data_IF_380664297318
#
_entry.id   IF_380664297318
#
_cell.length_a   1.000
_cell.length_b   1.000
_cell.length_c   1.000
_cell.angle_alpha   90.00
_cell.angle_beta   90.00
_cell.angle_gamma   90.00
#
_symmetry.space_group_name_H-M   'P 1'
#
loop_
_entity.id
_entity.type
_entity.pdbx_description
1 polymer ?
#
# COMPACT_ATOMS: atom_id res chain seq x y z
N UNK A 1 12.21 16.87 16.10
CA UNK A 1 12.20 18.01 17.30
C UNK A 1 10.71 18.30 17.05
N UNK A 2 10.37 18.07 18.74
CA UNK A 2 8.89 18.03 18.84
C UNK A 2 8.27 19.21 18.11
N UNK A 3 7.45 19.74 17.18
CA UNK A 3 6.68 21.12 17.30
C UNK A 3 6.22 21.32 18.20
N UNK A 4 6.48 22.23 19.17
CA UNK A 4 5.81 22.82 20.63
C UNK A 4 4.76 23.80 19.67
N UNK A 5 3.32 23.81 19.63
CA UNK A 5 2.66 24.82 19.65
C UNK A 5 2.45 25.50 20.59
N UNK A 6 2.29 27.17 20.47
CA UNK A 6 2.43 27.59 21.28
C UNK A 6 1.00 27.75 21.96
N UNK A 7 0.93 28.12 23.61
CA UNK A 7 -0.19 27.95 24.47
C UNK A 7 -1.41 28.55 23.87
N UNK A 8 -1.10 29.53 23.38
CA UNK A 8 -2.15 30.75 22.74
C UNK A 8 -2.63 30.28 21.61
N UNK A 9 -2.57 29.12 21.13
CA UNK A 9 -4.00 28.74 19.84
C UNK A 9 -4.76 27.89 20.00
N UNK A 10 -6.15 28.58 20.95
CA UNK A 10 -7.09 28.00 21.01
C UNK A 10 -7.55 26.84 20.79
N UNK A 11 -6.60 25.74 21.08
CA UNK A 11 -6.76 24.15 21.47
C UNK A 11 -8.43 24.11 21.88
N UNK A 12 -9.36 23.60 21.28
CA UNK A 12 -10.47 22.53 21.64
C UNK A 12 -10.02 21.85 21.28
N UNK A 13 -10.48 20.98 22.16
CA UNK A 13 -9.56 19.32 22.53
C UNK A 13 -10.08 19.06 20.89
N UNK A 14 -9.13 18.54 20.11
CA UNK A 14 -9.11 17.94 18.86
C UNK A 14 -9.30 16.74 18.93
N UNK A 15 -10.34 16.45 18.03
CA UNK A 15 -10.57 14.99 18.30
C UNK A 15 -9.88 13.93 17.16
N UNK A 16 -8.45 14.40 17.32
CA UNK A 16 -7.49 13.16 16.62
C UNK A 16 -6.91 13.63 14.98
N UNK A 17 -8.09 14.36 14.68
CA UNK A 17 -7.58 15.04 13.42
C UNK A 17 -7.35 15.40 12.82
N UNK A 18 -6.53 15.93 11.97
CA UNK A 18 -5.63 16.85 10.99
C UNK A 18 -6.49 17.46 10.16
N UNK A 19 -7.51 17.22 9.44
CA UNK A 19 -8.34 17.89 8.78
C UNK A 19 -9.39 18.52 9.73
N UNK A 20 -9.32 19.80 9.57
CA UNK A 20 -10.21 20.91 9.84
C UNK A 20 -12.02 20.87 9.31
N UNK A 21 -12.54 19.67 9.83
CA UNK A 21 -13.90 19.17 8.89
C UNK A 21 -14.84 20.57 8.15
N UNK A 22 -15.32 21.28 8.78
CA UNK A 22 -15.86 22.57 8.50
C UNK A 22 -15.57 23.23 7.52
N UNK A 23 -13.63 23.22 7.63
CA UNK A 23 -13.37 24.45 6.62
C UNK A 23 -13.22 23.64 5.04
N UNK A 24 -13.18 21.87 5.32
CA UNK A 24 -12.93 21.09 4.30
C UNK A 24 -14.26 21.02 3.65
N UNK A 25 -15.28 20.67 4.36
CA UNK A 25 -16.67 20.66 4.14
C UNK A 25 -16.93 21.86 2.76
N UNK A 26 -16.45 23.25 3.11
CA UNK A 26 -16.66 24.33 2.65
C UNK A 26 -16.17 24.54 1.24
N UNK A 27 -14.56 24.06 0.93
CA UNK A 27 -14.30 23.74 0.19
C UNK A 27 -14.30 23.09 -0.60
N UNK A 28 -15.41 21.42 -0.58
CA UNK A 28 -15.60 20.66 -0.91
C UNK A 28 -16.99 21.25 -1.72
N UNK A 29 -17.58 22.49 -1.31
CA UNK A 29 -19.26 22.71 -1.33
C UNK A 29 -18.79 23.39 -2.66
N UNK A 30 -17.32 24.82 -2.26
CA UNK A 30 -17.14 25.01 -3.30
C UNK A 30 -16.81 25.06 -4.64
N UNK A 31 -16.41 23.68 -4.37
CA UNK A 31 -15.99 22.84 -5.61
C UNK A 31 -17.64 22.78 -6.24
N UNK A 32 -18.73 22.46 -6.14
CA UNK A 32 -19.85 21.87 -6.31
C UNK A 32 -20.34 23.09 -7.10
N UNK A 33 -20.21 24.24 -6.30
CA UNK A 33 -20.98 25.56 -6.76
C UNK A 33 -20.03 25.74 -8.01
N UNK A 34 -18.96 25.81 -8.51
CA UNK A 34 -18.16 25.74 -9.64
C UNK A 34 -18.11 25.18 -10.82
N UNK A 35 -19.26 24.00 -10.29
CA UNK A 35 -19.61 22.75 -11.42
C UNK A 35 -18.63 21.66 -11.44
N UNK A 36 -18.36 21.19 -10.00
CA UNK A 36 -17.86 19.95 -9.94
C UNK A 36 -19.21 18.97 -9.48
N UNK A 37 -18.99 17.71 -10.70
CA UNK A 37 -19.52 16.68 -10.20
C UNK A 37 -19.59 15.93 -8.58
N UNK A 38 -18.14 15.95 -8.61
CA UNK A 38 -17.40 15.10 -7.57
C UNK A 38 -15.95 15.72 -6.47
N UNK A 39 -16.07 16.12 -5.48
CA UNK A 39 -14.87 16.36 -5.06
C UNK A 39 -14.45 15.41 -3.75
N UNK A 40 -12.91 15.26 -3.50
CA UNK A 40 -12.78 15.20 -2.41
C UNK A 40 -11.65 15.27 -1.80
N UNK A 41 -10.94 15.25 -0.45
CA UNK A 41 -9.90 15.25 0.32
C UNK A 41 -9.65 14.38 1.18
N UNK A 42 -8.32 13.81 0.59
CA UNK A 42 -7.63 12.53 1.46
C UNK A 42 -6.40 13.01 1.78
N UNK A 43 -6.31 12.98 2.97
CA UNK A 43 -4.85 13.20 3.96
C UNK A 43 -4.71 11.83 4.42
N UNK A 44 -3.32 11.72 4.54
CA UNK A 44 -2.20 10.87 4.93
C UNK A 44 -1.42 11.17 5.78
N UNK A 45 -1.49 10.83 6.73
CA UNK A 45 -0.03 10.86 8.08
C UNK A 45 0.79 9.70 8.07
N UNK A 46 1.83 9.62 8.31
CA UNK A 46 2.82 8.80 8.01
C UNK A 46 3.68 8.42 9.82
N UNK A 47 3.80 7.91 10.36
CA UNK A 47 4.73 8.13 11.66
C UNK A 47 5.51 6.51 11.39
N UNK A 48 6.55 6.61 11.09
CA UNK A 48 7.49 5.88 10.43
C UNK A 48 8.91 5.28 11.32
N UNK A 49 9.54 4.42 11.08
CA UNK A 49 11.12 4.54 11.54
C UNK A 49 12.04 3.00 10.71
N UNK A 50 13.27 3.50 10.57
CA UNK A 50 13.67 2.53 9.84
C UNK A 50 15.18 2.40 10.63
N UNK A 51 15.55 1.28 10.75
CA UNK A 51 16.90 1.03 11.54
C UNK A 51 17.72 0.51 10.83
N UNK A 52 18.91 0.42 10.19
CA UNK A 52 19.73 -0.62 9.49
C UNK A 52 20.91 -1.11 10.40
N UNK A 53 21.50 -2.20 10.56
CA UNK A 53 22.85 -2.57 10.76
C UNK A 53 23.54 -3.05 9.73
N UNK A 54 24.78 -3.19 9.53
CA UNK A 54 25.86 -3.80 8.93
C UNK A 54 26.61 -4.61 10.00
N UNK A 55 26.64 -5.54 9.54
CA UNK A 55 28.08 -6.52 10.03
C UNK A 55 28.09 -6.29 11.83
N UNK A 56 26.87 -6.46 12.04
CA UNK A 56 27.06 -5.99 14.09
C UNK A 56 27.15 -4.74 14.35
N UNK A 57 27.20 -3.33 13.37
CA UNK A 57 27.11 -2.21 13.45
C UNK A 57 25.83 -1.11 13.06
N UNK A 58 25.46 -0.41 13.85
CA UNK A 58 24.71 0.76 13.55
C UNK A 58 24.91 1.55 12.36
N UNK A 59 24.15 1.30 11.15
CA UNK A 59 24.48 2.16 10.37
C UNK A 59 23.48 3.53 10.24
N UNK A 60 22.11 3.31 10.65
CA UNK A 60 21.27 3.85 10.83
C UNK A 60 20.60 3.79 11.09
N UNK A 61 19.50 5.15 11.92
CA UNK A 61 18.50 4.35 12.95
C UNK A 61 17.65 6.10 12.99
N UNK A 62 16.47 6.51 11.42
CA UNK A 62 15.70 7.54 11.48
C UNK A 62 14.25 6.94 12.03
N UNK A 63 13.84 8.60 12.35
CA UNK A 63 12.38 8.22 12.65
C UNK A 63 11.73 8.86 11.53
N UNK A 64 11.01 8.75 11.00
CA UNK A 64 9.60 9.73 9.96
C UNK A 64 8.72 9.88 10.11
N UNK A 65 7.86 11.20 10.01
CA UNK A 65 6.76 12.21 9.78
C UNK A 65 6.83 12.18 8.47
N UNK A 66 5.75 11.65 8.35
CA UNK A 66 5.27 12.38 6.61
C UNK A 66 3.74 12.80 7.09
N UNK A 67 3.35 13.69 6.17
CA UNK A 67 2.00 13.87 6.04
C UNK A 67 1.87 14.58 4.51
N UNK A 68 0.74 14.21 3.93
CA UNK A 68 0.49 14.87 2.68
C UNK A 68 -1.26 14.99 2.71
N UNK A 69 -1.84 15.46 2.10
CA UNK A 69 -3.41 15.80 1.27
C UNK A 69 -3.25 15.66 0.02
N UNK A 70 -4.17 15.39 -0.57
CA UNK A 70 -4.38 15.39 -2.52
C UNK A 70 -5.86 15.38 -2.26
N UNK A 71 -6.48 16.70 -2.92
CA UNK A 71 -7.84 17.35 -3.09
C UNK A 71 -8.27 16.57 -5.05
N UNK A 72 -9.10 15.54 -5.06
CA UNK A 72 -9.04 15.79 -6.07
C UNK A 72 -10.76 16.25 -6.44
N UNK A 73 -10.65 16.93 -7.68
CA UNK A 73 -12.06 17.64 -8.26
C UNK A 73 -12.43 16.36 -9.56
N UNK A 74 -13.40 16.01 -9.98
CA UNK A 74 -14.11 15.74 -10.97
C UNK A 74 -15.30 17.00 -11.59
N UNK A 75 -14.48 17.40 -12.78
CA UNK A 75 -15.78 18.62 -13.21
C UNK A 75 -15.71 17.85 -14.83
N UNK A 76 -17.11 18.11 -15.57
CA UNK A 76 -17.25 18.08 -16.79
C UNK A 76 -16.70 16.51 -17.33
N UNK A 77 -16.67 15.86 -16.76
CA UNK A 77 -15.99 13.81 -16.63
C UNK A 77 -14.59 14.10 -17.10
N UNK A 78 -13.90 15.00 -16.36
CA UNK A 78 -12.25 14.79 -16.27
C UNK A 78 -11.97 15.57 -14.96
N UNK A 79 -11.03 15.03 -14.41
CA UNK A 79 -10.21 14.87 -13.15
C UNK A 79 -9.29 16.11 -12.93
N UNK A 80 -9.42 17.10 -12.08
CA UNK A 80 -8.25 17.99 -11.62
C UNK A 80 -7.82 17.52 -9.90
N UNK A 81 -6.26 17.47 -10.10
CA UNK A 81 -5.45 16.50 -9.07
C UNK A 81 -4.80 18.30 -8.05
N UNK A 82 -4.39 18.53 -7.12
CA UNK A 82 -4.22 19.32 -6.17
C UNK A 82 -3.60 17.94 -5.16
N UNK A 83 -2.47 18.15 -5.08
CA UNK A 83 -1.27 17.44 -3.87
C UNK A 83 -0.54 18.67 -3.09
N UNK A 84 -0.82 18.29 -1.44
CA UNK A 84 0.41 19.43 -0.93
C UNK A 84 0.75 18.99 0.60
N UNK A 85 1.52 19.31 1.23
CA UNK A 85 1.89 18.99 2.93
C UNK A 85 1.56 20.06 3.58
N UNK A 86 1.04 20.84 2.88
CA UNK A 86 0.27 22.33 3.63
C UNK A 86 -1.18 22.28 3.27
N UNK A 87 -2.18 21.75 4.24
CA UNK A 87 -2.87 21.32 4.60
C UNK A 87 -4.07 22.63 4.78
N UNK A 88 -3.31 24.06 5.06
CA UNK A 88 -4.08 25.35 5.41
C UNK A 88 -4.34 25.47 4.39
N UNK A 89 -2.91 25.40 3.14
CA UNK A 89 -3.48 26.13 1.57
C UNK A 89 -4.47 25.22 1.08
N UNK A 90 -5.09 24.44 1.33
CA UNK A 90 -6.34 23.58 0.32
C UNK A 90 -7.35 24.39 0.07
N UNK A 91 -8.22 25.28 0.77
CA UNK A 91 -9.43 25.79 0.84
C UNK A 91 -9.05 27.16 -0.61
N UNK A 92 -7.64 27.45 -0.43
CA UNK A 92 -7.23 28.43 -1.75
C UNK A 92 -7.30 27.52 -3.29
N UNK A 93 -6.70 26.32 -2.90
CA UNK A 93 -6.69 25.77 -4.36
C UNK A 93 -7.89 25.04 -5.23
N UNK A 94 -9.07 25.38 -4.47
CA UNK A 94 -10.29 24.99 -5.08
C UNK A 94 -10.55 25.15 -6.05
N UNK A 95 -10.66 26.83 -6.79
CA UNK A 95 -10.85 27.18 -7.92
C UNK A 95 -10.00 26.82 -8.98
N UNK A 96 -8.20 26.77 -9.05
CA UNK A 96 -7.61 26.63 -9.53
C UNK A 96 -7.79 25.07 -10.03
N UNK A 97 -8.17 24.17 -8.78
CA UNK A 97 -8.34 22.58 -9.31
C UNK A 97 -9.50 22.33 -10.28
N UNK A 98 -10.63 23.06 -9.87
CA UNK A 98 -11.65 23.23 -10.69
C UNK A 98 -11.68 23.21 -12.03
N UNK A 99 -10.44 24.63 -12.71
CA UNK A 99 -9.99 25.07 -13.56
C UNK A 99 -9.30 24.19 -14.14
N UNK A 100 -8.70 23.12 -13.76
CA UNK A 100 -7.57 22.64 -14.08
C UNK A 100 -9.02 21.53 -14.71
N UNK A 101 -9.36 20.58 -14.21
CA UNK A 101 -10.41 19.55 -14.18
C UNK A 101 -11.32 19.96 -15.57
N UNK A 102 -11.89 21.27 -15.78
CA UNK A 102 -12.32 21.68 -17.02
C UNK A 102 -11.78 21.81 -18.25
N UNK A 103 -10.46 22.11 -18.13
CA UNK A 103 -9.48 22.84 -19.14
C UNK A 103 -9.37 21.01 -19.84
N UNK A 104 -8.88 19.78 -19.00
CA UNK A 104 -8.77 18.98 -19.03
C UNK A 104 -9.45 18.57 -20.10
N UNK A 105 -11.19 18.32 -19.69
CA UNK A 105 -12.56 18.12 -20.34
C UNK A 105 -12.34 18.49 -21.54
N UNK A 106 -12.17 19.78 -21.55
CA UNK A 106 -12.07 20.54 -23.02
C UNK A 106 -11.06 20.14 -24.02
N UNK A 107 -10.38 19.34 -23.79
CA UNK A 107 -9.38 18.87 -24.44
C UNK A 107 -9.47 17.37 -24.86
N UNK A 108 -10.46 16.43 -23.94
CA UNK A 108 -10.60 15.30 -24.06
C UNK A 108 -11.26 14.93 -25.70
N UNK A 109 -10.50 13.95 -25.97
CA UNK A 109 -10.76 13.42 -27.45
C UNK A 109 -11.93 12.95 -27.75
N UNK A 110 -12.85 13.50 -28.47
CA UNK A 110 -14.38 12.75 -28.66
C UNK A 110 -14.43 11.32 -28.46
N UNK A 111 -13.64 10.85 -28.67
CA UNK A 111 -13.48 8.94 -28.87
C UNK A 111 -13.17 8.53 -27.36
N UNK A 112 -13.18 9.33 -26.30
CA UNK A 112 -12.56 9.00 -25.21
C UNK A 112 -14.20 9.14 -24.10
N UNK A 113 -14.72 8.41 -23.08
CA UNK A 113 -15.47 8.35 -22.63
C UNK A 113 -15.48 9.58 -21.57
N UNK A 114 -16.24 10.38 -21.04
CA UNK A 114 -16.13 11.28 -19.92
C UNK A 114 -15.84 10.21 -18.95
N UNK A 115 -15.18 10.78 -17.72
CA UNK A 115 -14.77 9.89 -16.44
C UNK A 115 -16.27 10.17 -15.45
N UNK A 116 -16.69 9.06 -14.95
CA UNK A 116 -18.23 8.93 -13.82
C UNK A 116 -17.73 7.47 -13.00
N UNK A 117 -18.31 7.80 -11.50
CA UNK A 117 -18.15 6.92 -10.65
C UNK A 117 -18.86 6.04 -10.39
N UNK A 118 -18.57 5.20 -10.05
CA UNK A 118 -20.10 3.88 -9.77
C UNK A 118 -20.24 4.49 -8.24
N UNK A 119 -22.04 4.34 -7.91
CA UNK A 119 -22.68 4.68 -6.64
C UNK A 119 -21.89 3.74 -5.48
N UNK A 120 -21.93 4.05 -4.14
CA UNK A 120 -21.23 3.78 -2.94
C UNK A 120 -22.23 4.06 -1.75
N UNK A 121 -22.27 3.37 -0.59
CA UNK A 121 -22.27 3.66 0.16
C UNK A 121 -21.70 4.86 1.19
N UNK A 122 -22.35 5.95 1.49
CA UNK A 122 -22.26 7.29 2.24
C UNK A 122 -21.88 7.16 3.30
N UNK A 123 -20.58 6.90 4.07
CA UNK A 123 -20.09 6.29 5.41
C UNK A 123 -19.85 7.44 6.17
N UNK A 124 -20.23 7.37 7.70
CA UNK A 124 -19.40 8.35 8.47
C UNK A 124 -19.05 7.56 9.74
N UNK A 125 -17.70 7.27 9.83
CA UNK A 125 -17.01 6.48 11.19
C UNK A 125 -15.41 6.79 11.03
N UNK A 126 -15.60 5.79 11.98
CA UNK A 126 -13.65 5.81 12.13
C UNK A 126 -13.66 4.12 12.26
N UNK A 127 -12.55 3.77 11.80
CA UNK A 127 -11.82 2.42 12.04
C UNK A 127 -10.08 2.29 12.16
N UNK A 128 -9.97 2.25 13.15
CA UNK A 128 -8.66 1.51 13.75
C UNK A 128 -8.03 0.86 14.24
N UNK A 129 -7.24 -0.67 13.51
CA UNK A 129 -7.04 -1.59 13.90
C UNK A 129 -5.79 -1.23 14.52
N UNK A 130 -6.19 -1.65 15.71
CA UNK A 130 -4.77 -1.60 17.08
C UNK A 130 -4.37 -2.85 16.83
N UNK A 131 -3.03 -2.41 17.39
CA UNK A 131 -1.96 -3.75 17.37
C UNK A 131 -2.08 -3.98 18.98
N UNK A 132 -1.13 -5.46 19.15
CA UNK A 132 -1.29 -6.13 20.35
C UNK A 132 0.10 -5.14 21.21
N UNK A 133 0.64 -4.73 20.41
CA UNK A 133 2.26 -3.90 20.78
C UNK A 133 2.53 -3.00 19.67
N UNK A 134 1.72 -1.68 20.11
CA UNK A 134 2.12 -0.46 19.08
C UNK A 134 3.86 -0.11 18.79
N UNK A 135 4.30 -0.26 17.82
CA UNK A 135 5.32 0.45 17.18
C UNK A 135 6.43 1.27 17.34
N UNK A 136 5.53 2.79 17.50
CA UNK A 136 5.32 4.02 18.02
C UNK A 136 6.10 3.70 19.52
N UNK A 137 5.89 2.77 20.44
CA UNK A 137 6.20 2.87 22.08
C UNK A 137 7.22 1.82 21.89
N UNK A 138 7.97 1.01 20.84
CA UNK A 138 8.79 0.50 20.63
C UNK A 138 10.44 1.29 20.48
N UNK A 139 11.08 0.86 21.51
CA UNK A 139 12.54 1.79 21.64
C UNK A 139 13.85 1.16 20.52
N UNK A 140 14.72 2.33 20.20
CA UNK A 140 15.81 1.41 19.44
C UNK A 140 16.47 0.05 20.14
N UNK A 141 16.80 0.09 21.38
CA UNK A 141 17.56 -1.09 21.94
C UNK A 141 16.60 -2.64 21.47
N UNK A 142 15.04 -2.39 21.94
CA UNK A 142 14.55 -3.13 21.02
C UNK A 142 14.46 -3.60 20.12
N UNK A 143 14.73 -2.69 19.27
CA UNK A 143 14.61 -2.78 17.47
C UNK A 143 15.94 -3.40 17.31
N UNK A 144 17.06 -2.89 17.45
CA UNK A 144 18.64 -3.68 17.76
C UNK A 144 19.07 -4.85 18.30
N UNK A 145 18.40 -5.54 19.33
CA UNK A 145 18.43 -6.46 20.00
C UNK A 145 17.46 -8.09 18.78
N UNK A 146 16.71 -7.27 18.06
CA UNK A 146 15.96 -8.36 17.05
C UNK A 146 16.37 -8.57 15.67
N UNK A 147 17.31 -7.10 15.63
CA UNK A 147 18.56 -7.09 14.22
C UNK A 147 19.61 -7.87 14.68
N UNK A 148 19.65 -7.76 15.47
CA UNK A 148 21.58 -8.28 16.82
C UNK A 148 20.54 -9.94 16.41
N UNK A 149 19.76 -10.30 16.60
CA UNK A 149 19.34 -12.07 16.49
C UNK A 149 19.75 -12.58 15.88
N UNK A 150 19.15 -11.54 14.29
CA UNK A 150 18.82 -11.81 13.17
C UNK A 150 20.14 -12.37 12.18
N UNK A 151 21.21 -11.59 13.29
CA UNK A 151 22.45 -10.84 12.37
C UNK A 151 23.34 -12.52 12.31
N UNK A 152 23.64 -12.25 14.05
CA UNK A 152 24.23 -13.17 14.76
C UNK A 152 24.05 -14.60 13.99
N UNK A 153 22.78 -14.72 13.89
CA UNK A 153 22.37 -16.24 13.54
C UNK A 153 22.54 -16.51 11.70
N UNK A 154 22.75 -15.51 11.15
CA UNK A 154 23.05 -15.26 10.03
C UNK A 154 24.48 -15.37 9.59
N UNK A 155 25.63 -14.81 10.56
CA UNK A 155 26.77 -14.63 10.40
C UNK A 155 27.78 -16.14 10.62
N UNK A 156 27.32 -17.07 11.34
CA UNK A 156 28.22 -18.09 12.01
C UNK A 156 28.62 -18.76 10.86
N UNK A 157 29.69 -18.62 9.53
CA UNK A 157 30.11 -19.19 9.22
C UNK A 157 31.28 -18.67 8.35
N UNK A 158 32.33 -18.87 8.39
CA UNK A 158 33.47 -18.29 8.08
C UNK A 158 33.25 -17.19 5.96
N UNK A 159 32.30 -18.25 5.69
CA UNK A 159 32.17 -17.82 4.12
C UNK A 159 30.96 -16.47 4.14
N UNK A 160 30.13 -16.15 5.38
CA UNK A 160 29.92 -15.30 5.21
C UNK A 160 30.07 -14.23 5.45
N UNK A 161 30.69 -13.01 4.16
CA UNK A 161 31.73 -12.34 4.79
C UNK A 161 30.58 -11.23 4.96
N UNK A 162 29.63 -10.31 4.49
CA UNK A 162 29.20 -9.59 5.20
C UNK A 162 27.43 -9.62 5.43
N UNK A 163 26.88 -9.61 6.62
CA UNK A 163 25.43 -9.50 6.46
C UNK A 163 24.88 -7.85 7.23
N UNK A 164 24.22 -7.58 6.44
CA UNK A 164 23.34 -6.06 6.38
C UNK A 164 21.28 -7.08 6.81
N UNK A 165 21.13 -6.29 8.41
CA UNK A 165 19.94 -6.33 7.99
C UNK A 165 19.13 -4.57 8.59
N UNK A 166 17.59 -4.87 8.32
CA UNK A 166 16.96 -3.56 8.08
C UNK A 166 15.48 -3.79 9.20
N UNK A 167 15.09 -2.88 9.65
CA UNK A 167 13.93 -2.84 10.78
C UNK A 167 12.89 -1.70 9.98
N UNK A 168 11.77 -2.11 9.14
CA UNK A 168 10.79 -0.88 9.14
C UNK A 168 9.70 -1.02 9.87
N UNK A 169 8.87 -0.13 10.64
CA UNK A 169 7.24 0.09 11.28
C UNK A 169 7.08 1.10 11.06
N UNK A 170 5.95 1.10 10.76
CA UNK A 170 5.28 2.70 10.16
C UNK A 170 3.59 2.33 10.86
N UNK A 171 2.69 3.59 11.31
CA UNK A 171 1.60 3.98 11.59
C UNK A 171 0.86 4.35 10.80
N UNK A 172 -0.24 4.61 9.53
CA UNK A 172 -0.77 4.92 9.14
C UNK A 172 -2.09 5.55 9.38
N UNK A 173 -2.32 6.94 9.16
CA UNK A 173 -3.33 7.49 9.74
C UNK A 173 -4.25 7.85 8.24
N UNK A 174 -5.16 7.84 8.48
CA UNK A 174 -5.82 8.55 6.94
C UNK A 174 -7.16 8.74 6.94
N UNK A 175 -7.55 10.09 6.47
CA UNK A 175 -8.90 10.83 6.30
C UNK A 175 -9.48 11.12 5.30
N UNK A 176 -10.69 10.88 5.11
CA UNK A 176 -11.31 11.22 3.79
C UNK A 176 -12.70 11.87 4.00
N UNK A 177 -12.81 13.00 3.33
CA UNK A 177 -14.07 13.96 3.01
C UNK A 177 -14.38 14.03 1.55
N UNK A 178 -15.84 13.50 1.02
CA UNK A 178 -16.19 14.05 0.30
C UNK A 178 -17.16 14.75 -0.42
N UNK A 179 -17.27 15.57 -1.20
CA UNK A 179 -18.97 16.20 -1.55
C UNK A 179 -19.83 15.61 -1.58
N UNK A 180 -20.12 13.83 -1.63
CA UNK A 180 -20.94 13.34 -1.24
C UNK A 180 -21.35 13.17 0.11
N UNK A 181 -20.84 13.59 1.23
CA UNK A 181 -21.17 13.36 2.20
C UNK A 181 -20.03 12.18 3.14
N UNK A 182 -19.35 11.49 2.53
CA UNK A 182 -18.45 10.65 3.05
C UNK A 182 -17.13 11.28 3.80
N UNK A 183 -17.15 10.46 5.30
CA UNK A 183 -16.30 11.17 6.28
C UNK A 183 -15.51 10.26 7.15
N UNK A 184 -14.91 10.06 6.85
CA UNK A 184 -13.71 8.53 7.16
C UNK A 184 -12.94 8.64 7.92
N UNK A 185 -12.20 8.22 8.80
CA UNK A 185 -11.02 8.13 9.47
C UNK A 185 -10.61 6.28 9.30
N UNK A 186 -9.36 6.12 9.07
CA UNK A 186 -8.55 5.34 9.85
C UNK A 186 -7.60 4.77 9.90
N UNK A 187 -6.96 3.97 11.16
CA UNK A 187 -5.59 4.03 10.74
C UNK A 187 -5.57 2.35 11.52
N UNK A 188 -3.94 1.94 10.70
CA UNK A 188 -3.19 0.60 11.59
C UNK A 188 -2.03 0.59 11.19
N UNK A 189 -1.60 -0.59 11.83
CA UNK A 189 0.32 -0.51 11.46
C UNK A 189 0.63 -1.69 10.83
N UNK A 190 2.04 -1.25 10.40
CA UNK A 190 2.93 -2.36 9.58
C UNK A 190 4.31 -2.22 10.66
N UNK A 191 4.95 -3.63 10.44
CA UNK A 191 5.90 -3.79 10.89
C UNK A 191 6.99 -5.05 10.60
N UNK A 192 8.01 -4.45 9.34
CA UNK A 192 8.84 -6.02 8.30
C UNK A 192 10.52 -5.26 9.55
N UNK A 193 10.90 -6.92 9.10
CA UNK A 193 12.43 -6.91 10.04
C UNK A 193 13.06 -8.06 8.61
N UNK A 194 14.51 -7.09 8.30
CA UNK A 194 14.35 -8.37 7.09
C UNK A 194 16.28 -8.49 7.16
N UNK A 195 16.86 -9.43 6.10
CA UNK A 195 18.59 -9.16 5.70
C UNK A 195 19.01 -9.32 4.99
N UNK A 196 19.71 -9.02 4.26
CA UNK A 196 20.65 -9.72 3.25
C UNK A 196 21.99 -10.17 4.02
N UNK A 197 22.31 -11.30 3.26
CA UNK A 197 23.24 -12.14 3.80
C UNK A 197 24.23 -12.42 2.46
N UNK A 198 25.84 -11.76 2.88
CA UNK A 198 26.47 -12.09 1.30
C UNK A 198 27.51 -13.59 1.92
N UNK A 199 27.49 -14.20 0.67
CA UNK A 199 28.74 -15.22 0.82
C UNK A 199 30.05 -15.11 -0.15
N UNK A 200 30.87 -15.69 0.39
CA UNK A 200 32.22 -15.49 -0.98
C UNK A 200 32.53 -16.70 -0.40
N UNK A 201 33.20 -18.07 -2.08
CA UNK A 201 33.91 -18.85 -1.96
C UNK A 201 35.26 -18.67 -3.02
N UNK A 202 36.39 -18.24 -2.88
CA UNK A 202 37.32 -18.15 -3.54
C UNK A 202 36.75 -16.19 -4.57
N UNK A 203 36.52 -16.72 -5.93
CA UNK A 203 35.95 -15.65 -6.58
C UNK A 203 34.74 -15.32 -6.59
N UNK A 204 33.84 -16.49 -6.45
CA UNK A 204 32.18 -16.32 -6.35
C UNK A 204 31.81 -15.51 -5.40
N UNK A 205 31.01 -15.02 -5.52
CA UNK A 205 30.26 -14.11 -4.64
C UNK A 205 28.56 -13.80 -4.86
N UNK A 206 27.87 -14.41 -3.74
CA UNK A 206 26.21 -14.48 -3.69
C UNK A 206 25.88 -13.31 -2.98
N UNK A 207 24.43 -13.62 -2.87
CA UNK A 207 23.73 -12.67 -1.47
C UNK A 207 22.50 -13.41 -1.65
N UNK A 208 21.91 -13.70 -0.64
CA UNK A 208 20.16 -14.33 -0.52
C UNK A 208 19.97 -13.00 0.39
N UNK A 209 18.43 -12.68 -0.20
CA UNK A 209 17.55 -11.84 0.79
C UNK A 209 16.31 -12.31 1.78
N UNK A 210 16.54 -12.40 2.65
CA UNK A 210 15.39 -13.21 3.78
C UNK A 210 14.30 -11.38 4.58
N UNK A 211 13.30 -12.21 4.48
CA UNK A 211 12.25 -10.90 5.33
C UNK A 211 11.05 -11.45 6.07
N UNK A 212 10.66 -10.76 6.83
CA UNK A 212 9.82 -11.30 7.88
C UNK A 212 8.36 -9.92 8.13
N UNK A 213 7.81 -9.75 7.95
CA UNK A 213 6.63 -8.71 8.19
C UNK A 213 4.89 -9.49 8.11
N UNK A 214 4.38 -7.73 8.73
CA UNK A 214 2.72 -7.92 8.15
C UNK A 214 2.45 -6.79 8.70
N UNK A 215 0.71 -6.46 8.78
CA UNK A 215 -0.08 -5.82 9.69
C UNK A 215 0.34 -6.16 10.86
N UNK A 216 0.22 -5.33 11.81
CA UNK A 216 0.47 -5.40 13.05
C UNK A 216 1.70 -4.49 13.67
N UNK A 217 1.73 -4.67 14.94
CA UNK A 217 2.84 -4.12 15.60
C UNK A 217 4.11 -4.66 16.05
N UNK A 218 4.38 -4.47 17.04
CA UNK A 218 6.08 -5.57 17.66
C UNK A 218 6.35 -6.64 17.55
N UNK A 219 4.67 -7.47 18.04
CA UNK A 219 4.06 -8.94 17.98
C UNK A 219 4.13 -9.22 16.50
N UNK A 220 4.36 -8.45 15.42
CA UNK A 220 4.52 -9.43 14.25
C UNK A 220 6.02 -9.75 14.18
N UNK A 221 6.74 -9.13 14.68
CA UNK A 221 8.43 -9.66 14.88
C UNK A 221 8.64 -10.43 15.80
N UNK A 222 8.26 -10.31 16.61
CA UNK A 222 8.34 -11.30 18.29
C UNK A 222 7.77 -12.44 17.30
N UNK A 223 6.46 -12.68 17.23
CA UNK A 223 6.00 -13.79 16.69
C UNK A 223 7.12 -15.00 15.31
N UNK A 224 8.01 -13.79 14.73
CA UNK A 224 8.89 -14.86 14.45
C UNK A 224 10.04 -15.23 15.24
N UNK A 225 10.98 -16.89 14.49
CA UNK A 225 11.87 -17.16 14.99
C UNK A 225 13.36 -16.65 14.62
N UNK A 226 13.75 -15.44 14.53
CA UNK A 226 14.62 -14.75 13.73
C UNK A 226 15.64 -15.30 13.99
N UNK A 227 16.43 -16.08 14.78
CA UNK A 227 17.27 -16.93 14.61
C UNK A 227 17.29 -18.11 13.54
N UNK A 228 15.86 -18.72 13.51
CA UNK A 228 15.60 -19.99 12.28
C UNK A 228 15.60 -18.87 10.88
N UNK A 229 15.45 -17.87 10.78
CA UNK A 229 15.11 -17.00 9.89
C UNK A 229 16.89 -16.84 9.55
N UNK A 230 17.69 -15.89 10.26
CA UNK A 230 19.29 -15.80 9.67
C UNK A 230 19.69 -17.33 9.84
N UNK A 231 19.59 -18.07 10.33
CA UNK A 231 20.31 -19.23 9.91
C UNK A 231 20.00 -20.02 8.76
N UNK A 232 18.45 -20.06 8.52
CA UNK A 232 18.04 -20.31 7.03
C UNK A 232 18.43 -19.51 5.92
N UNK A 233 18.32 -18.45 5.77
CA UNK A 233 19.37 -17.02 5.43
C UNK A 233 21.00 -17.43 4.83
N UNK A 234 21.44 -17.97 5.69
CA UNK A 234 22.72 -18.54 5.61
C UNK A 234 23.25 -20.01 4.93
N UNK A 235 22.28 -21.10 5.46
CA UNK A 235 22.43 -22.34 4.25
C UNK A 235 21.55 -21.72 3.10
N UNK A 236 20.60 -20.83 2.92
CA UNK A 236 20.71 -20.51 1.42
C UNK A 236 21.65 -19.86 0.63
N UNK A 237 22.44 -18.84 1.24
CA UNK A 237 23.43 -18.24 0.47
C UNK A 237 24.50 -19.37 0.27
N UNK A 238 25.34 -20.64 1.56
CA UNK A 238 25.80 -21.16 1.35
C UNK A 238 25.75 -22.47 0.50
N UNK A 239 24.31 -22.28 -0.06
CA UNK A 239 23.66 -23.70 -1.33
C UNK A 239 24.16 -22.73 -2.29
N UNK A 240 23.90 -21.19 -2.56
CA UNK A 240 24.09 -20.67 -3.84
C UNK A 240 25.87 -20.42 -3.94
N UNK A 241 26.49 -20.10 -3.22
CA UNK A 241 27.53 -20.70 -3.52
C UNK A 241 28.40 -21.56 -4.31
N UNK A 242 27.16 -23.00 -3.82
CA UNK A 242 27.35 -24.14 -4.73
C UNK A 242 26.63 -24.26 -5.54
N UNK A 243 26.00 -23.60 -6.56
CA UNK A 243 24.67 -24.06 -7.55
C UNK A 243 25.65 -23.74 -8.33
N UNK A 244 24.86 -25.15 -9.00
CA UNK A 244 25.34 -24.86 -10.37
C UNK A 244 24.46 -24.01 -11.52
N UNK A 245 24.75 -23.04 -12.53
CA UNK A 245 24.34 -23.07 -13.71
C UNK A 245 22.74 -23.84 -14.02
N UNK A 246 21.60 -23.06 -13.92
CA UNK A 246 20.21 -23.45 -14.04
C UNK A 246 20.06 -24.10 -15.67
N UNK A 247 19.44 -25.15 -16.09
CA UNK A 247 19.25 -25.63 -17.29
C UNK A 247 18.18 -24.62 -17.92
N UNK A 248 18.54 -24.54 -19.15
CA UNK A 248 17.50 -23.67 -20.50
C UNK A 248 16.71 -24.41 -21.10
N UNK A 249 15.89 -23.86 -20.99
CA UNK A 249 14.59 -24.15 -22.10
C UNK A 249 12.98 -24.49 -21.45
N UNK A 250 11.76 -25.28 -22.37
CA UNK A 250 11.10 -25.40 -21.64
C UNK A 250 11.11 -26.80 -20.16
N UNK A 251 10.51 -26.79 -19.36
CA UNK A 251 10.74 -27.34 -18.33
C UNK A 251 9.47 -27.50 -17.60
N UNK A 252 8.79 -28.60 -16.74
CA UNK A 252 8.24 -28.50 -15.68
C UNK A 252 8.83 -27.89 -14.55
N UNK A 253 8.25 -26.84 -13.55
CA UNK A 253 8.45 -25.92 -12.51
C UNK A 253 7.30 -26.86 -11.53
N UNK A 254 8.37 -27.19 -10.40
CA UNK A 254 7.26 -27.23 -8.92
C UNK A 254 7.93 -26.13 -8.44
N UNK A 255 7.39 -25.24 -7.70
CA UNK A 255 7.25 -23.50 -7.30
C UNK A 255 6.69 -24.03 -5.63
N UNK A 256 7.27 -23.85 -4.76
CA UNK A 256 7.11 -23.51 -3.46
C UNK A 256 5.67 -21.93 -3.59
N UNK A 257 5.36 -21.88 -1.91
CA UNK A 257 3.97 -21.30 -2.06
C UNK A 257 4.72 -19.82 -2.17
N UNK A 258 5.67 -19.20 -1.80
CA UNK A 258 6.14 -17.87 -1.94
C UNK A 258 6.66 -17.78 -3.49
N UNK A 259 7.37 -18.47 -3.92
CA UNK A 259 7.19 -18.57 -5.62
C UNK A 259 5.90 -18.31 -6.18
N UNK A 260 4.89 -19.12 -5.91
CA UNK A 260 3.88 -19.38 -6.16
C UNK A 260 2.97 -18.20 -6.23
N UNK A 261 2.83 -17.86 -5.26
CA UNK A 261 2.77 -15.92 -4.99
C UNK A 261 3.09 -15.19 -5.77
N UNK A 262 4.20 -15.04 -6.09
CA UNK A 262 4.95 -13.86 -6.65
C UNK A 262 4.27 -14.48 -8.10
N UNK A 263 4.20 -15.92 -8.79
CA UNK A 263 3.81 -15.61 -10.06
C UNK A 263 2.47 -15.41 -10.40
N UNK A 264 1.14 -15.77 -9.42
CA UNK A 264 0.08 -15.27 -9.38
C UNK A 264 -0.04 -13.64 -9.12
N UNK A 265 0.60 -12.64 -8.64
CA UNK A 265 1.06 -11.31 -8.45
C UNK A 265 0.84 -10.83 -9.93
N UNK A 266 2.08 -11.54 -10.70
CA UNK A 266 2.52 -11.25 -11.89
C UNK A 266 1.95 -11.82 -13.61
N UNK A 267 1.38 -13.09 -13.12
CA UNK A 267 0.60 -13.60 -14.16
C UNK A 267 -1.19 -13.35 -14.06
N UNK A 268 -1.71 -12.98 -13.36
CA UNK A 268 -2.31 -12.48 -12.85
C UNK A 268 -3.26 -11.80 -12.05
N UNK A 269 -2.61 -11.26 -11.40
CA UNK A 269 -3.04 -10.35 -10.59
C UNK A 269 -2.70 -8.50 -11.10
N UNK A 270 -1.46 -8.53 -11.32
CA UNK A 270 -1.59 -7.43 -12.52
C UNK A 270 -2.73 -7.30 -13.53
N UNK A 271 -2.96 -7.87 -14.27
CA UNK A 271 -3.85 -8.34 -15.51
C UNK A 271 -5.37 -8.12 -14.90
N UNK A 272 -5.33 -8.46 -13.64
CA UNK A 272 -6.72 -8.49 -13.09
C UNK A 272 -7.08 -6.59 -12.48
N UNK A 273 -6.35 -5.67 -12.70
CA UNK A 273 -6.54 -4.38 -12.20
C UNK A 273 -6.88 -3.92 -13.40
N UNK A 274 -8.49 -3.70 -13.30
CA UNK A 274 -9.83 -2.85 -13.91
C UNK A 274 -9.13 -1.51 -14.54
N UNK A 275 -8.07 -0.86 -14.25
CA UNK A 275 -7.56 0.52 -15.02
C UNK A 275 -6.79 0.04 -16.57
N UNK A 276 -6.14 -0.96 -15.93
CA UNK A 276 -5.20 -2.15 -16.88
C UNK A 276 -5.93 -2.10 -18.05
N UNK A 277 -7.05 -2.82 -17.30
CA UNK A 277 -7.94 -3.13 -18.48
C UNK A 277 -8.77 -2.53 -19.14
N UNK A 278 -9.03 -1.62 -18.85
CA UNK A 278 -9.47 -0.30 -19.80
C UNK A 278 -8.96 0.68 -20.10
N UNK A 279 -7.26 0.53 -19.83
CA UNK A 279 -6.31 1.12 -21.03
C UNK A 279 -5.81 0.22 -22.59
N UNK A 280 -6.26 -1.08 -22.44
CA UNK A 280 -6.16 -1.80 -23.55
C UNK A 280 -4.69 -2.69 -22.84
N UNK A 281 -4.20 -2.43 -21.77
CA UNK A 281 -2.77 -3.00 -21.50
C UNK A 281 -2.97 -4.63 -20.77
N UNK A 282 -4.11 -4.84 -19.93
CA UNK A 282 -4.21 -6.45 -19.90
C UNK A 282 -4.49 -7.24 -21.08
N UNK A 283 -3.96 -8.51 -20.93
CA UNK A 283 -4.72 -9.57 -21.54
C UNK A 283 -5.75 -10.18 -21.37
N UNK A 284 -6.29 -9.61 -20.40
CA UNK A 284 -7.82 -9.82 -19.45
C UNK A 284 -9.06 -9.19 -20.22
N UNK A 285 -8.69 -8.38 -21.10
CA UNK A 285 -9.53 -7.38 -21.70
C UNK A 285 -10.67 -8.55 -22.02
N UNK A 286 -12.12 -8.20 -21.97
CA UNK A 286 -13.00 -9.10 -22.40
C UNK A 286 -13.04 -10.47 -22.07
N UNK A 287 -12.48 -10.63 -20.79
CA UNK A 287 -12.74 -12.01 -20.22
C UNK A 287 -13.26 -12.00 -19.20
N UNK A 288 -14.12 -11.44 -18.27
CA UNK A 288 -14.72 -11.94 -17.42
C UNK A 288 -16.02 -12.70 -18.08
N UNK A 289 -16.11 -13.93 -16.64
CA UNK A 289 -16.97 -14.55 -16.86
C UNK A 289 -16.19 -15.89 -17.86
N UNK A 290 -15.07 -16.02 -18.54
CA UNK A 290 -14.27 -16.88 -19.12
C UNK A 290 -13.72 -17.48 -18.43
N UNK A 291 -13.41 -18.73 -18.88
CA UNK A 291 -12.44 -20.03 -18.54
C UNK A 291 -11.02 -19.45 -18.97
N UNK A 292 -10.00 -19.13 -18.11
CA UNK A 292 -8.77 -18.79 -18.27
C UNK A 292 -7.68 -19.08 -17.67
N UNK A 293 -7.75 -20.36 -16.98
CA UNK A 293 -6.90 -21.27 -16.15
C UNK A 293 -7.42 -22.83 -16.20
N UNK A 294 -6.71 -23.70 -15.35
CA UNK A 294 -7.03 -24.89 -14.63
C UNK A 294 -8.17 -24.67 -13.83
N UNK A 295 -9.10 -26.02 -13.67
CA UNK A 295 -10.26 -25.86 -13.30
C UNK A 295 -9.99 -25.98 -11.59
N UNK A 296 -8.84 -26.65 -11.59
CA UNK A 296 -7.95 -26.68 -9.62
C UNK A 296 -7.87 -25.43 -9.33
N UNK A 297 -7.60 -24.25 -10.29
CA UNK A 297 -7.37 -22.86 -9.81
C UNK A 297 -8.15 -22.12 -9.68
N UNK A 298 -7.95 -21.27 -8.15
CA UNK A 298 -8.90 -20.53 -7.33
C UNK A 298 -7.82 -19.37 -6.95
N UNK A 299 -7.97 -17.62 -7.46
CA UNK A 299 -7.29 -17.08 -6.60
C UNK A 299 -8.26 -16.00 -6.38
N UNK A 300 -7.47 -15.39 -4.99
CA UNK A 300 -8.35 -14.46 -4.59
C UNK A 300 -7.59 -13.82 -3.52
N UNK A 301 -7.50 -11.88 -3.94
CA UNK A 301 -6.97 -10.84 -3.04
C UNK A 301 -8.01 -10.44 -1.90
N UNK A 302 -7.32 -10.81 -0.87
CA UNK A 302 -8.17 -10.63 0.55
C UNK A 302 -6.95 -9.40 1.71
N UNK A 303 -7.52 -8.81 1.50
CA UNK A 303 -7.22 -7.30 2.47
C UNK A 303 -7.46 -7.73 3.88
N UNK A 304 -8.60 -8.54 4.01
CA UNK A 304 -9.07 -8.96 5.47
C UNK A 304 -8.10 -9.81 5.92
N UNK A 305 -7.24 -10.06 5.92
CA UNK A 305 -6.30 -11.37 6.70
C UNK A 305 -5.48 -10.49 7.79
N UNK A 306 -5.96 -10.58 8.37
CA UNK A 306 -5.09 -9.52 9.84
C UNK A 306 -3.57 -10.45 10.14
N UNK A 307 -2.49 -9.89 9.73
CA UNK A 307 -1.52 -10.51 9.89
C UNK A 307 -0.34 -10.23 8.53
N UNK A 308 -1.25 -10.36 7.69
CA UNK A 308 -0.99 -10.43 6.66
C UNK A 308 -0.08 -8.39 6.24
N UNK A 309 0.74 -8.49 5.16
CA UNK A 309 1.36 -7.24 4.96
C UNK A 309 0.35 -6.33 4.01
N UNK A 310 -0.10 -6.61 3.06
CA UNK A 310 -1.40 -6.25 2.40
C UNK A 310 -2.80 -5.73 2.96
N UNK A 311 -2.80 -6.73 4.19
CA UNK A 311 -4.13 -5.93 5.00
C UNK A 311 -4.35 -4.63 5.44
N UNK A 312 -5.48 -4.19 4.89
CA UNK A 312 -6.06 -2.74 5.34
C UNK A 312 -7.60 -2.65 5.61
N UNK A 313 -8.04 -1.82 6.80
CA UNK A 313 -9.89 -2.01 6.47
C UNK A 313 -10.49 -1.39 5.62
N UNK A 314 -9.81 -0.73 4.84
CA UNK A 314 -10.49 1.12 4.16
C UNK A 314 -9.75 0.95 3.30
N UNK A 315 -10.25 0.79 1.79
CA UNK A 315 -9.64 0.93 0.61
C UNK A 315 -9.55 2.91 0.45
N UNK A 316 -8.20 3.69 -0.36
CA UNK A 316 -8.24 4.90 -0.51
C UNK A 316 -9.41 6.13 -0.80
N UNK A 317 -10.91 4.88 -1.01
CA UNK A 317 -11.94 5.61 -1.96
C UNK A 317 -12.80 5.79 -0.49
N UNK A 318 -12.67 4.94 0.43
CA UNK A 318 -13.81 4.76 1.50
C UNK A 318 -14.28 3.76 1.57
N UNK A 319 -14.06 2.88 0.88
CA UNK A 319 -14.81 1.37 1.07
C UNK A 319 -14.33 0.74 1.89
N UNK A 320 -15.34 0.11 2.40
CA UNK A 320 -14.62 -1.16 3.35
C UNK A 320 -14.41 -2.50 2.77
N UNK A 321 -12.69 -2.98 2.93
CA UNK A 321 -12.47 -3.90 2.18
C UNK A 321 -13.12 -5.41 2.54
N UNK A 322 -13.03 -6.53 1.58
CA UNK A 322 -13.38 -7.50 1.57
C UNK A 322 -12.48 -8.41 0.74
N UNK A 323 -12.82 -9.67 0.76
CA UNK A 323 -12.08 -10.78 -0.11
C UNK A 323 -12.91 -10.76 -1.70
N UNK A 324 -12.02 -10.94 -2.89
CA UNK A 324 -12.34 -10.73 -4.16
C UNK A 324 -11.98 -12.04 -4.88
N UNK A 325 -13.30 -12.84 -5.03
CA UNK A 325 -12.60 -14.13 -5.43
C UNK A 325 -11.98 -13.39 -7.21
N UNK A 326 -11.41 -13.14 -7.65
CA UNK A 326 -11.07 -12.90 -9.39
C UNK A 326 -11.05 -14.27 -9.75
N UNK A 327 -10.68 -15.41 -9.54
CA UNK A 327 -10.34 -16.73 -10.34
C UNK A 327 -11.22 -17.68 -9.17
N UNK A 328 -12.32 -18.39 -9.73
CA UNK A 328 -12.73 -19.59 -9.48
C UNK A 328 -12.52 -20.83 -9.96
N UNK A 329 -12.15 -21.42 -9.93
CA UNK A 329 -12.19 -22.99 -10.96
C UNK A 329 -11.55 -22.75 -12.48
N UNK A 330 -10.42 -22.13 -12.31
CA UNK A 330 -10.45 -21.71 -14.06
C UNK A 330 -10.98 -20.44 -14.07
N UNK A 331 -11.99 -19.82 -14.43
CA UNK A 331 -12.82 -19.03 -14.41
C UNK A 331 -12.59 -17.51 -14.33
N UNK A 332 -12.58 -16.50 -14.76
CA UNK A 332 -12.59 -14.95 -14.48
C UNK A 332 -13.55 -14.66 -14.00
N UNK A 333 -13.46 -14.27 -12.62
CA UNK A 333 -15.25 -14.20 -12.21
C UNK A 333 -15.35 -12.26 -11.13
N UNK A 334 -13.90 -11.84 -11.40
CA UNK A 334 -14.23 -10.24 -11.08
C UNK A 334 -12.89 -9.47 -11.30
N UNK A 335 -13.02 -8.16 -11.81
CA UNK A 335 -11.73 -7.79 -11.63
C UNK A 335 -11.27 -7.09 -10.28
N UNK A 336 -10.22 -6.39 -10.02
CA UNK A 336 -10.10 -5.44 -8.97
C UNK A 336 -10.42 -4.11 -9.49
N UNK A 337 -11.01 -3.61 -8.95
CA UNK A 337 -11.67 -2.28 -9.31
C UNK A 337 -11.76 -0.99 -8.28
N UNK A 338 -11.72 0.17 -8.65
CA UNK A 338 -12.05 1.26 -7.82
C UNK A 338 -13.74 2.10 -8.46
N UNK A 339 -14.06 3.23 -8.15
CA UNK A 339 -15.28 3.48 -8.38
C UNK A 339 -15.19 4.15 -10.02
N UNK A 340 -14.29 4.58 -10.68
CA UNK A 340 -14.12 5.01 -11.94
C UNK A 340 -14.12 3.62 -13.07
N UNK A 341 -13.64 2.72 -12.55
CA UNK A 341 -13.05 1.70 -13.10
C UNK A 341 -14.56 0.45 -12.99
N UNK A 342 -15.77 0.69 -11.98
CA UNK A 342 -16.16 0.22 -12.00
C UNK A 342 -17.31 0.48 -12.51
N UNK A 343 -17.47 1.71 -12.87
CA UNK A 343 -18.60 2.42 -13.68
C UNK A 343 -18.15 2.01 -15.23
N UNK A 344 -17.01 2.31 -15.41
CA UNK A 344 -16.63 2.37 -16.98
C UNK A 344 -17.09 0.88 -17.45
N UNK A 345 -16.66 -0.10 -16.70
CA UNK A 345 -17.22 -1.64 -16.57
C UNK A 345 -18.70 -2.55 -16.73
N UNK A 346 -19.67 -1.21 -15.65
CA UNK A 346 -20.81 -1.47 -15.53
C UNK A 346 -20.99 -2.67 -14.09
N UNK A 347 -20.13 -2.95 -13.14
CA UNK A 347 -19.74 -3.68 -12.21
C UNK A 347 -19.72 -2.74 -10.86
N UNK A 348 -19.90 -3.68 -10.12
CA UNK A 348 -20.06 -2.62 -8.80
C UNK A 348 -18.39 -2.50 -8.14
N UNK A 349 -18.03 -1.65 -7.43
CA UNK A 349 -16.83 -1.19 -6.53
C UNK A 349 -16.77 -2.18 -5.64
N UNK A 350 -15.41 -2.51 -5.92
CA UNK A 350 -14.74 -3.76 -5.00
C UNK A 350 -13.69 -3.69 -3.91
N UNK A 351 -13.54 -2.48 -3.77
CA UNK A 351 -12.54 -1.66 -2.29
C UNK A 351 -11.15 -2.17 -3.27
N UNK A 352 -10.48 -2.11 -4.45
CA UNK A 352 -9.34 -1.96 -4.65
C UNK A 352 -8.31 -0.92 -5.16
N UNK A 353 -8.89 0.19 -4.19
CA UNK A 353 -8.47 1.64 -4.75
C UNK A 353 -7.61 1.81 -3.72
N UNK A 354 -5.94 1.90 -4.15
CA UNK A 354 -4.85 2.42 -3.41
C UNK A 354 -4.29 3.44 -3.81
N UNK A 355 -3.41 4.46 -3.11
CA UNK A 355 -2.58 4.92 -3.17
C UNK A 355 -1.29 4.49 -2.46
N UNK A 356 -0.22 5.32 -2.97
CA UNK A 356 0.96 5.40 -2.33
C UNK A 356 0.88 6.01 -0.70
N UNK A 357 0.64 7.13 -0.70
CA UNK A 357 1.09 8.19 0.16
C UNK A 357 -0.12 8.97 -0.08
N UNK A 358 -0.24 10.22 0.81
CA UNK A 358 -1.13 10.85 0.54
C UNK A 358 -0.82 11.97 -0.24
N UNK A 359 0.07 12.14 -1.01
CA UNK A 359 0.48 13.10 -2.23
C UNK A 359 -0.05 12.76 -3.44
N UNK A 360 0.14 10.86 -3.80
CA UNK A 360 -1.08 10.49 -4.74
C UNK A 360 -2.38 10.46 -4.82
N UNK A 361 -2.99 10.00 -5.64
CA UNK A 361 -3.92 9.65 -6.27
C UNK A 361 -4.18 7.82 -6.41
N UNK A 362 -5.19 7.54 -5.90
CA UNK A 362 -5.36 6.27 -5.72
C UNK A 362 -5.85 5.72 -6.95
N UNK A 363 -5.16 4.09 -7.59
CA UNK A 363 -5.31 3.78 -8.57
C UNK A 363 -5.88 2.10 -8.01
N UNK A 364 -6.05 1.41 -9.11
CA UNK A 364 -6.53 0.30 -9.07
C UNK A 364 -5.41 -0.93 -8.98
N UNK A 365 -5.10 -1.29 -6.97
CA UNK A 365 -4.48 -2.75 -6.89
C UNK A 365 -4.67 -3.77 -6.13
N UNK A 366 -3.95 -4.83 -6.34
CA UNK A 366 -4.03 -5.74 -5.05
C UNK A 366 -3.91 -5.13 -3.51
N UNK A 367 -4.54 -6.28 -2.80
CA UNK A 367 -4.48 -5.61 -1.21
C UNK A 367 -2.79 -6.75 -0.75
#
# INVERSE_FOLDING_TARGET
>A
MVMSANPTDGHSAGTGRYLQQSKIQAALGHAQDLGASYAEVRLMAITDSSVAIRDGKLERAIPGQEIGVTMRILADGAWGVHSTTDIQSLPGQVESTVRLAKAVAARRASKDRPVALADVPILENEVHWKPKKDVRNTDLDTKLHHLMTLHDSAAEDERIVSVTCGWHDEHLHTELMTSEGMNRVWSFQRSLINATVTGRDGGDVVSYRTRHGGEGGLEVIEDCDLGELGRSAQIATLRLLKAERAPSGKLPLVADRDLTGVYIHEALGHPCEADLVAAGDSCLDGKLGQTIGNSIVTVVDDPTIRGGYGAHPIDDEGLDTREKCLIKNGVLTEYLNHRETAHHFDIAPNAGARAQDGLHHPLVRMS
#
